data_IF_124101356300
#
_entry.id   IF_124101356300
#
_cell.length_a   1.000
_cell.length_b   1.000
_cell.length_c   1.000
_cell.angle_alpha   90.00
_cell.angle_beta   90.00
_cell.angle_gamma   90.00
#
_symmetry.space_group_name_H-M   'P 1'
#
loop_
_entity.id
_entity.type
_entity.pdbx_description
1 polymer ?
#
# COMPACT_ATOMS: atom_id res chain seq x y z
N UNK A 1 -10.87 2.14 5.60
CA UNK A 1 -10.01 3.65 4.65
C UNK A 1 -9.78 2.84 3.22
N UNK A 2 -9.46 3.46 2.51
CA UNK A 2 -9.53 3.09 1.07
C UNK A 2 -8.15 2.57 0.59
N UNK A 3 -7.64 1.31 1.38
CA UNK A 3 -6.43 0.41 1.43
C UNK A 3 -6.25 0.43 -0.03
N UNK A 4 -4.89 0.11 -0.91
CA UNK A 4 -4.87 0.05 -1.96
C UNK A 4 -4.67 -1.91 -2.04
N UNK A 5 -5.76 -2.55 -3.14
CA UNK A 5 -5.74 -4.05 -2.85
C UNK A 5 -4.44 -4.67 -3.21
N UNK A 6 -3.52 -4.13 -3.97
CA UNK A 6 -2.10 -4.64 -4.26
C UNK A 6 -1.43 -4.95 -2.60
N UNK A 7 -1.35 -3.46 -2.16
CA UNK A 7 -0.44 -3.50 -0.95
C UNK A 7 -1.10 -4.13 0.23
N UNK A 8 -2.09 -4.33 0.03
CA UNK A 8 -3.44 -5.20 1.29
C UNK A 8 -2.67 -6.97 1.34
N UNK A 9 -2.80 -7.23 -0.09
CA UNK A 9 -2.40 -8.66 -0.80
C UNK A 9 -0.83 -9.01 -0.41
N UNK A 10 -0.38 -7.79 -0.34
CA UNK A 10 1.35 -8.10 -0.36
C UNK A 10 1.58 -7.61 1.36
N UNK A 11 1.16 -7.61 2.32
CA UNK A 11 1.10 -7.57 3.69
C UNK A 11 0.51 -8.77 3.73
N UNK A 12 -0.74 -9.00 3.49
CA UNK A 12 -0.81 -10.38 3.74
C UNK A 12 0.00 -11.50 3.55
N UNK A 13 0.40 -11.38 2.19
CA UNK A 13 1.29 -12.51 1.66
C UNK A 13 2.51 -12.39 2.72
N UNK A 14 2.46 -11.76 2.85
CA UNK A 14 3.94 -11.20 4.27
C UNK A 14 3.21 -12.21 5.75
N UNK A 15 2.33 -11.33 6.29
CA UNK A 15 1.87 -12.06 7.56
C UNK A 15 1.54 -13.66 7.38
N UNK A 16 1.34 -14.07 6.40
CA UNK A 16 0.52 -15.73 5.61
C UNK A 16 2.05 -16.19 5.61
N UNK A 17 3.11 -15.70 5.43
CA UNK A 17 4.70 -17.00 4.96
C UNK A 17 4.63 -17.27 6.61
N UNK A 18 4.28 -16.84 7.29
CA UNK A 18 5.33 -17.10 8.98
C UNK A 18 4.12 -18.21 9.35
N UNK A 19 2.90 -18.47 9.36
CA UNK A 19 2.12 -19.38 9.12
C UNK A 19 2.67 -20.84 8.72
N UNK A 20 3.37 -21.82 9.30
CA UNK A 20 3.79 -23.20 8.78
C UNK A 20 3.32 -23.84 9.11
N UNK A 21 2.39 -25.07 8.58
CA UNK A 21 1.64 -26.18 9.34
C UNK A 21 2.17 -26.85 8.41
N UNK A 22 2.83 -27.98 8.89
CA UNK A 22 3.45 -29.49 8.02
C UNK A 22 2.57 -29.82 7.06
N UNK A 23 1.06 -30.12 7.38
CA UNK A 23 0.20 -30.54 6.69
C UNK A 23 -0.84 -29.97 6.18
N UNK A 24 -1.26 -28.98 6.16
CA UNK A 24 -1.77 -28.02 5.33
C UNK A 24 -1.48 -27.04 4.60
N UNK A 25 -1.35 -27.14 3.10
CA UNK A 25 -1.18 -25.97 2.03
C UNK A 25 -0.66 -24.37 2.60
N UNK A 26 0.06 -24.25 1.97
CA UNK A 26 0.18 -22.49 2.35
C UNK A 26 -1.20 -21.82 1.67
N UNK A 27 -1.51 -21.94 1.16
CA UNK A 27 -2.51 -21.48 -0.02
C UNK A 27 -3.80 -21.96 1.15
N UNK A 28 -4.42 -22.67 1.30
CA UNK A 28 -5.67 -23.31 2.44
C UNK A 28 -5.65 -22.56 3.50
N UNK A 29 -4.25 -22.11 4.39
CA UNK A 29 -4.27 -21.60 5.15
C UNK A 29 -4.53 -19.67 4.60
N UNK A 30 -4.04 -19.26 3.54
CA UNK A 30 -4.27 -17.82 2.93
C UNK A 30 -5.81 -17.94 3.06
N UNK A 31 -6.75 -18.62 2.28
CA UNK A 31 -8.14 -19.02 1.95
C UNK A 31 -8.84 -18.89 3.09
N UNK A 32 -8.55 -18.89 4.38
CA UNK A 32 -9.03 -19.55 5.68
C UNK A 32 -9.19 -17.88 6.22
N UNK A 33 -7.82 -17.70 6.22
CA UNK A 33 -7.64 -15.70 6.65
C UNK A 33 -7.74 -14.95 6.13
N UNK A 34 -7.89 -15.24 4.78
CA UNK A 34 -8.01 -13.57 4.09
C UNK A 34 -9.40 -12.71 4.26
N UNK A 35 -10.88 -14.03 4.69
CA UNK A 35 -11.82 -12.89 5.19
C UNK A 35 -11.77 -12.24 6.68
N UNK A 36 -10.71 -12.70 7.36
CA UNK A 36 -10.46 -12.20 8.12
C UNK A 36 -9.53 -10.51 8.24
N UNK A 37 -8.78 -10.56 7.23
CA UNK A 37 -8.23 -9.33 6.85
C UNK A 37 -8.81 -8.40 6.20
N UNK A 38 -9.94 -8.43 5.51
CA UNK A 38 -11.07 -7.80 5.03
C UNK A 38 -12.17 -6.96 6.24
N UNK A 39 -12.28 -5.72 6.27
CA UNK A 39 -13.01 -4.67 6.58
C UNK A 39 -14.10 -3.77 5.55
N UNK A 40 -15.24 -3.90 5.82
CA UNK A 40 -16.25 -2.74 5.06
C UNK A 40 -16.59 -3.23 3.94
N UNK A 41 -16.75 -2.50 3.19
CA UNK A 41 -17.09 -2.91 1.30
C UNK A 41 -15.97 -3.49 0.80
N UNK A 42 -14.95 -4.24 1.75
CA UNK A 42 -14.20 -5.14 0.43
C UNK A 42 -15.08 -6.45 1.77
N UNK A 43 -14.94 -6.46 2.95
CA UNK A 43 -15.92 -7.69 3.60
C UNK A 43 -17.61 -7.89 2.84
N UNK A 44 -17.61 -6.83 2.86
CA UNK A 44 -19.16 -7.16 2.27
C UNK A 44 -19.82 -7.63 0.79
N UNK A 45 -18.20 -7.54 0.11
CA UNK A 45 -18.27 -7.75 -1.52
C UNK A 45 -17.98 -9.54 -1.02
N UNK A 46 -16.70 -9.78 -0.33
CA UNK A 46 -16.87 -10.96 -0.36
C UNK A 46 -17.89 -11.73 0.27
N UNK A 47 -18.42 -11.66 0.88
CA UNK A 47 -20.05 -12.18 1.85
C UNK A 47 -20.63 -12.26 0.74
N UNK A 48 -21.08 -11.52 -0.34
CA UNK A 48 -21.76 -11.79 -1.50
C UNK A 48 -21.42 -12.45 -2.72
N UNK A 49 -20.52 -13.12 -2.45
CA UNK A 49 -20.05 -13.45 -3.35
C UNK A 49 -20.29 -15.38 -3.58
N UNK A 50 -20.60 -15.49 -5.01
CA UNK A 50 -21.75 -17.18 -5.24
C UNK A 50 -20.69 -18.30 -4.37
N UNK A 51 -21.53 -18.83 -3.49
CA UNK A 51 -20.68 -20.30 -2.90
C UNK A 51 -19.99 -20.77 -4.16
N UNK A 52 -19.06 -21.77 -4.11
CA UNK A 52 -18.06 -22.24 -5.33
C UNK A 52 -17.51 -21.44 -6.23
N UNK A 53 -17.30 -20.10 -6.23
CA UNK A 53 -16.79 -19.13 -7.39
C UNK A 53 -15.22 -19.21 -6.82
N UNK A 54 -15.09 -19.37 -5.57
CA UNK A 54 -13.40 -19.16 -5.30
C UNK A 54 -13.25 -20.64 -4.93
N UNK A 55 -12.48 -21.16 -5.44
CA UNK A 55 -11.80 -22.20 -5.07
C UNK A 55 -10.23 -22.62 -4.97
N UNK A 56 -9.74 -21.27 -5.58
CA UNK A 56 -8.42 -21.17 -5.25
C UNK A 56 -7.69 -20.33 -5.13
N UNK A 57 -6.60 -19.95 -4.14
CA UNK A 57 -5.96 -18.76 -3.85
C UNK A 57 -5.75 -17.37 -4.92
N UNK A 58 -5.96 -18.32 -6.44
CA UNK A 58 -5.88 -17.62 -7.85
C UNK A 58 -7.06 -17.04 -7.90
N UNK A 59 -8.30 -17.51 -7.82
CA UNK A 59 -9.46 -17.28 -8.26
C UNK A 59 -9.52 -15.95 -6.98
N UNK A 60 -9.44 -16.23 -5.88
CA UNK A 60 -9.45 -15.12 -5.01
C UNK A 60 -8.69 -13.72 -4.86
N UNK A 61 -7.46 -14.12 -5.21
CA UNK A 61 -6.91 -12.91 -5.66
C UNK A 61 -7.42 -12.29 -6.97
N UNK A 62 -7.38 -12.86 -8.24
CA UNK A 62 -8.27 -12.70 -9.62
C UNK A 62 -9.19 -11.71 -9.23
N UNK A 63 -10.22 -12.49 -8.42
CA UNK A 63 -11.61 -11.53 -8.36
C UNK A 63 -11.48 -10.25 -7.58
N UNK A 64 -10.74 -10.59 -6.88
CA UNK A 64 -10.56 -9.00 -5.44
C UNK A 64 -9.82 -8.04 -5.87
N UNK A 65 -8.77 -8.52 -6.86
CA UNK A 65 -7.89 -7.32 -7.88
C UNK A 65 -9.11 -6.93 -8.99
N UNK A 66 -9.80 -7.62 -9.57
CA UNK A 66 -10.94 -7.22 -10.70
C UNK A 66 -11.68 -6.41 -10.37
N UNK A 67 -12.42 -6.92 -8.42
CA UNK A 67 -13.49 -5.93 -7.86
C UNK A 67 -12.94 -4.32 -7.78
N UNK A 68 -11.38 -4.37 -7.01
CA UNK A 68 -11.21 -2.84 -6.32
C UNK A 68 -10.11 -2.58 -7.35
N UNK A 69 -9.59 -3.27 -8.16
CA UNK A 69 -8.27 -2.11 -8.72
C UNK A 69 -8.68 -2.84 -10.28
N UNK A 70 -9.73 -2.90 -10.78
CA UNK A 70 -9.71 -3.22 -12.30
C UNK A 70 -8.86 -2.69 -13.46
N UNK A 71 -8.90 -3.91 -14.51
CA UNK A 71 -7.68 -3.41 -15.31
C UNK A 71 -8.00 -2.26 -15.80
N UNK A 72 -9.05 -1.65 -16.16
CA UNK A 72 -9.19 -0.61 -17.10
C UNK A 72 -8.78 1.10 -15.64
N UNK A 73 -8.74 0.56 -14.69
CA UNK A 73 -8.42 1.44 -13.64
C UNK A 73 -6.74 1.68 -14.08
N UNK A 74 -5.93 0.48 -14.14
CA UNK A 74 -4.82 0.06 -14.87
C UNK A 74 -4.53 1.47 -15.85
N UNK A 75 -5.12 1.08 -17.09
CA UNK A 75 -5.02 1.70 -17.77
C UNK A 75 -5.60 3.04 -17.95
N UNK A 76 -6.24 3.50 -17.62
CA UNK A 76 -6.37 4.99 -17.18
C UNK A 76 -5.32 5.60 -16.38
N UNK A 77 -4.83 5.17 -15.47
CA UNK A 77 -3.62 5.79 -14.48
C UNK A 77 -2.34 5.91 -15.56
N UNK A 78 -2.21 4.97 -16.09
CA UNK A 78 -0.97 4.67 -17.46
C UNK A 78 -1.06 5.73 -18.64
N UNK A 79 -2.61 5.99 -18.87
CA UNK A 79 -2.83 7.03 -19.37
C UNK A 79 -2.85 8.50 -18.94
N UNK A 80 -3.19 8.49 -17.75
CA UNK A 80 -2.84 9.99 -17.20
C UNK A 80 -1.31 9.97 -17.14
N UNK A 81 -0.38 9.16 -16.77
CA UNK A 81 1.10 9.34 -16.40
C UNK A 81 1.34 9.29 -17.62
N UNK A 82 1.32 9.08 -18.17
CA UNK A 82 1.83 8.99 -20.32
C UNK A 82 1.55 10.48 -20.31
N UNK A 83 0.54 11.15 -20.48
CA UNK A 83 -0.11 12.40 -20.97
C UNK A 83 0.18 13.71 -20.03
N UNK A 84 0.88 13.36 -18.95
CA UNK A 84 0.95 14.36 -17.95
C UNK A 84 1.25 15.42 -18.58
N UNK A 85 0.70 16.78 -17.90
CA UNK A 85 1.12 17.66 -18.47
C UNK A 85 1.14 19.01 -17.12
N UNK A 86 2.23 19.38 -17.02
CA UNK A 86 1.99 20.53 -16.05
C UNK A 86 0.88 21.85 -16.44
N UNK A 87 0.13 21.65 -15.72
CA UNK A 87 -1.17 23.10 -15.51
C UNK A 87 -0.94 24.37 -15.93
N UNK A 88 -1.31 25.80 -16.08
CA UNK A 88 -0.98 26.96 -16.77
C UNK A 88 -0.18 27.50 -15.05
N UNK A 89 -1.14 26.86 -14.31
CA UNK A 89 -0.84 27.86 -13.03
C UNK A 89 -0.44 26.73 -11.81
N UNK A 90 -0.07 26.14 -11.98
CA UNK A 90 0.28 24.82 -11.26
C UNK A 90 2.03 24.68 -11.25
N UNK A 91 2.44 25.10 -10.23
CA UNK A 91 4.08 25.48 -9.50
C UNK A 91 4.91 23.88 -9.61
N UNK A 92 5.78 24.17 -9.83
CA UNK A 92 6.96 23.14 -10.35
C UNK A 92 6.42 21.78 -8.97
N UNK A 93 6.67 21.91 -7.77
CA UNK A 93 6.40 21.50 -6.68
C UNK A 93 4.95 20.68 -6.63
N UNK A 94 3.79 21.71 -6.89
CA UNK A 94 2.50 20.66 -7.10
C UNK A 94 3.04 19.54 -7.94
N UNK A 95 3.24 20.04 -8.83
CA UNK A 95 3.10 18.96 -10.36
C UNK A 95 4.26 17.75 -10.36
N UNK A 96 5.16 18.37 -9.24
CA UNK A 96 5.81 16.80 -8.96
C UNK A 96 5.23 15.94 -8.26
N UNK A 97 4.28 17.03 -7.09
CA UNK A 97 3.58 15.71 -6.22
C UNK A 97 2.33 14.81 -6.74
N UNK A 98 1.94 15.78 -7.96
CA UNK A 98 0.52 15.19 -8.54
C UNK A 98 1.35 14.49 -9.71
N UNK A 99 2.58 14.28 -10.04
CA UNK A 99 2.81 13.43 -10.53
C UNK A 99 3.80 11.86 -9.50
N UNK A 100 4.02 12.37 -8.47
CA UNK A 100 4.21 11.00 -7.84
C UNK A 100 3.18 10.21 -7.45
N UNK A 101 1.72 11.40 -7.06
CA UNK A 101 0.60 10.96 -6.67
C UNK A 101 0.28 9.67 -7.90
N UNK A 102 0.27 10.22 -8.62
CA UNK A 102 -0.22 8.73 -9.78
C UNK A 102 0.42 8.04 -10.17
N UNK A 103 1.86 8.02 -9.68
CA UNK A 103 2.95 6.78 -9.94
C UNK A 103 2.36 5.62 -8.15
N UNK A 104 2.21 6.58 -7.36
CA UNK A 104 1.85 5.57 -6.07
C UNK A 104 0.32 5.16 -6.28
N UNK A 105 -0.86 5.93 -6.85
CA UNK A 105 -2.03 5.33 -6.88
C UNK A 105 -1.83 3.73 -8.08
N UNK A 106 -0.85 3.78 -8.94
CA UNK A 106 -0.55 2.49 -9.72
C UNK A 106 1.05 1.67 -9.71
N UNK A 107 1.69 1.79 -8.52
CA UNK A 107 2.99 0.54 -8.21
C UNK A 107 3.35 -0.37 -9.15
N UNK A 108 2.20 -0.83 -10.06
CA UNK A 108 2.71 -1.92 -10.97
C UNK A 108 2.35 -0.97 -12.71
N UNK A 109 2.56 0.16 -12.66
CA UNK A 109 2.47 1.00 -13.70
C UNK A 109 3.53 0.28 -14.75
N UNK A 110 4.71 0.31 -14.60
CA UNK A 110 5.69 -0.97 -15.59
C UNK A 110 6.90 0.48 -16.24
N UNK A 111 6.41 1.36 -15.74
CA UNK A 111 7.39 2.62 -16.46
C UNK A 111 8.70 2.44 -15.03
N UNK A 112 10.07 2.54 -16.33
CA UNK A 112 11.52 2.76 -15.89
C UNK A 112 11.37 4.22 -15.15
N UNK A 113 12.27 3.95 -14.08
CA UNK A 113 13.01 5.83 -13.62
C UNK A 113 13.09 6.48 -14.71
N UNK A 114 14.04 5.86 -15.75
CA UNK A 114 14.66 7.39 -17.04
C UNK A 114 13.15 7.49 -17.36
N UNK A 115 12.54 6.71 -17.42
CA UNK A 115 10.94 6.98 -18.63
C UNK A 115 9.82 7.92 -17.79
N UNK A 116 9.85 7.48 -15.83
CA UNK A 116 9.48 8.54 -15.64
C UNK A 116 10.03 9.95 -15.54
N UNK A 117 10.81 10.26 -15.63
CA UNK A 117 11.88 11.42 -15.68
C UNK A 117 11.88 12.10 -16.87
N UNK A 118 11.64 11.12 -17.65
CA UNK A 118 11.54 11.88 -19.20
C UNK A 118 9.94 12.23 -19.60
N UNK A 119 9.09 11.56 -19.25
CA UNK A 119 7.42 12.07 -19.22
C UNK A 119 7.47 13.22 -18.02
N UNK A 120 7.87 13.02 -16.81
CA UNK A 120 7.80 14.37 -16.26
C UNK A 120 9.04 15.78 -16.98
N UNK A 121 9.73 15.48 -17.01
CA UNK A 121 10.37 16.69 -17.74
C UNK A 121 10.11 17.03 -19.20
N UNK A 122 9.08 16.27 -19.95
CA UNK A 122 8.79 16.44 -21.17
C UNK A 122 7.01 17.79 -21.22
N UNK A 123 7.11 17.05 -19.96
CA UNK A 123 5.40 17.61 -19.52
C UNK A 123 5.94 19.08 -18.85
N UNK A 124 6.88 19.87 -18.28
CA UNK A 124 7.14 20.83 -17.82
C UNK A 124 6.55 21.87 -18.77
N UNK A 125 6.11 23.21 -18.49
CA UNK A 125 6.17 24.28 -19.03
C UNK A 125 8.22 24.66 -19.15
N UNK A 126 8.08 25.19 -20.30
CA UNK A 126 9.38 26.00 -20.71
C UNK A 126 10.43 26.48 -19.88
N UNK A 127 10.13 27.48 -18.43
CA UNK A 127 10.35 28.00 -17.68
C UNK A 127 11.05 27.23 -16.80
N UNK A 128 10.27 25.74 -16.34
CA UNK A 128 10.57 25.08 -15.34
C UNK A 128 11.50 23.99 -16.51
N UNK A 129 11.67 23.87 -17.21
CA UNK A 129 12.67 22.98 -18.09
C UNK A 129 14.35 23.30 -18.46
N UNK A 130 13.75 24.83 -18.29
CA UNK A 130 15.34 25.89 -18.61
C UNK A 130 15.70 25.90 -17.39
N UNK A 131 14.87 25.79 -16.30
CA UNK A 131 15.43 26.09 -14.85
C UNK A 131 16.38 24.28 -14.74
N UNK A 132 15.50 23.61 -15.14
CA UNK A 132 16.32 21.82 -14.73
C UNK A 132 17.66 21.90 -15.47
N UNK A 133 17.67 22.50 -16.78
CA UNK A 133 18.85 22.01 -17.72
C UNK A 133 19.91 23.35 -17.23
N UNK A 134 19.25 24.58 -16.36
CA UNK A 134 20.77 25.30 -15.92
C UNK A 134 20.99 24.58 -14.43
N UNK A 135 20.27 24.39 -13.72
CA UNK A 135 21.23 23.60 -12.84
C UNK A 135 21.78 22.11 -13.05
N UNK A 136 21.92 21.61 -14.01
CA UNK A 136 22.82 20.28 -14.83
C UNK A 136 23.54 20.96 -15.87
N UNK A 137 23.94 22.56 -15.91
CA UNK A 137 24.61 23.19 -16.97
C UNK A 137 24.98 22.17 -18.45
N UNK A 138 23.61 22.00 -18.95
CA UNK A 138 23.57 21.24 -20.03
C UNK A 138 22.23 20.55 -19.92
N UNK A 139 21.84 19.23 -20.68
CA UNK A 139 20.65 18.92 -20.93
C UNK A 139 20.83 18.21 -19.97
N UNK A 140 19.67 18.16 -18.80
CA UNK A 140 18.98 17.56 -17.63
C UNK A 140 18.38 15.95 -17.96
N UNK A 141 18.26 15.55 -19.30
CA UNK A 141 17.94 14.31 -19.52
C UNK A 141 19.07 13.57 -19.77
N UNK A 142 20.26 14.44 -20.16
CA UNK A 142 21.49 13.37 -19.87
C UNK A 142 22.47 12.90 -19.14
N UNK A 143 21.98 13.33 -17.45
CA UNK A 143 22.07 13.07 -16.53
C UNK A 143 21.75 11.55 -16.13
N UNK A 144 22.46 11.14 -14.94
CA UNK A 144 21.88 9.85 -14.03
C UNK A 144 20.43 9.93 -13.75
N UNK A 145 19.81 9.11 -13.61
CA UNK A 145 18.43 8.98 -13.15
C UNK A 145 18.76 9.71 -11.40
N UNK A 146 19.30 9.21 -10.80
CA UNK A 146 19.86 9.21 -9.55
C UNK A 146 20.04 11.23 -9.35
N UNK A 147 20.76 11.65 -10.48
CA UNK A 147 21.03 12.79 -10.24
C UNK A 147 19.90 14.27 -10.78
N UNK A 148 19.05 13.53 -11.66
CA UNK A 148 17.77 13.81 -12.19
C UNK A 148 17.00 14.21 -11.14
N UNK A 149 16.79 13.20 -10.52
CA UNK A 149 15.93 13.16 -9.36
C UNK A 149 16.54 13.93 -7.68
N UNK A 150 17.88 14.05 -7.49
CA UNK A 150 18.52 14.92 -6.79
C UNK A 150 18.10 16.11 -7.21
N UNK A 151 18.21 16.89 -8.73
CA UNK A 151 17.44 18.00 -9.07
C UNK A 151 16.31 18.85 -8.66
N UNK A 152 15.61 17.37 -9.19
CA UNK A 152 14.07 17.97 -9.10
C UNK A 152 13.90 17.71 -7.67
N UNK A 153 14.01 16.92 -6.64
CA UNK A 153 13.85 17.32 -5.64
C UNK A 153 14.38 18.44 -4.42
N UNK A 154 15.46 18.78 -5.33
CA UNK A 154 16.17 20.07 -4.51
C UNK A 154 15.17 21.55 -4.89
N UNK A 155 14.95 21.71 -6.49
CA UNK A 155 14.36 22.75 -6.80
C UNK A 155 12.58 22.71 -6.27
N UNK A 156 12.23 21.64 -6.14
CA UNK A 156 10.32 21.18 -5.29
C UNK A 156 10.57 21.81 -4.16
N UNK A 157 11.71 22.13 -2.98
CA UNK A 157 12.44 22.68 -2.12
C UNK A 157 12.37 24.06 -2.00
N UNK A 158 12.82 24.37 -2.97
CA UNK A 158 13.12 25.92 -2.97
C UNK A 158 12.04 26.94 -2.49
N UNK A 159 10.85 26.93 -2.35
CA UNK A 159 9.79 27.60 -2.28
C UNK A 159 9.69 27.39 -0.37
N UNK A 160 10.74 26.68 0.49
CA UNK A 160 10.10 26.62 1.38
C UNK A 160 11.53 27.69 2.35
N UNK A 161 12.10 28.05 1.06
CA UNK A 161 13.73 29.04 2.15
C UNK A 161 13.36 30.38 1.94
N UNK A 162 12.64 31.18 1.08
CA UNK A 162 12.29 32.63 0.66
C UNK A 162 11.64 33.46 1.94
N UNK A 163 11.09 32.45 2.44
CA UNK A 163 10.06 32.93 3.67
C UNK A 163 10.90 33.11 5.40
N UNK A 164 11.83 32.19 5.35
CA UNK A 164 12.16 32.46 6.88
C UNK A 164 13.88 33.71 6.85
N UNK A 165 13.72 34.39 5.75
CA UNK A 165 15.21 35.52 6.00
C UNK A 165 15.13 36.69 6.51
N UNK A 166 13.66 36.68 6.99
CA UNK A 166 13.39 38.37 7.83
C UNK A 166 12.55 38.27 9.42
N UNK A 167 12.82 37.31 9.81
CA UNK A 167 12.51 37.26 11.20
C UNK A 167 13.37 36.91 12.20
N UNK A 168 14.48 36.90 12.14
CA UNK A 168 15.44 36.61 13.26
C UNK A 168 16.33 37.90 13.68
N UNK A 169 15.02 38.94 14.76
CA UNK A 169 15.65 39.72 15.37
C UNK A 169 14.39 39.98 16.44
N UNK A 170 14.53 39.44 17.32
CA UNK A 170 13.79 39.79 18.30
C UNK A 170 14.03 38.77 19.17
N UNK A 171 14.58 39.04 20.84
CA UNK A 171 13.92 38.25 21.85
C UNK A 171 14.38 36.89 22.68
N UNK A 172 15.23 36.42 22.75
CA UNK A 172 15.86 36.05 23.92
C UNK A 172 15.53 36.46 25.19
N UNK A 173 15.07 35.06 25.75
CA UNK A 173 14.24 35.25 27.45
C UNK A 173 13.06 34.83 27.91
N UNK A 174 12.42 33.33 28.45
CA UNK A 174 11.18 33.04 29.11
C UNK A 174 11.93 31.57 29.55
N UNK A 175 11.49 31.46 30.72
CA UNK A 175 12.05 30.29 31.66
C UNK A 175 11.50 29.36 31.43
N UNK A 176 11.76 28.06 31.33
CA UNK A 176 11.31 26.21 31.71
C UNK A 176 10.51 26.36 32.73
N UNK A 177 9.25 26.34 32.76
CA UNK A 177 8.40 25.77 34.05
C UNK A 177 7.30 24.35 32.50
N UNK A 178 6.81 23.39 33.07
CA UNK A 178 6.77 22.48 33.91
C UNK A 178 6.41 21.45 33.39
N UNK A 179 7.17 19.95 34.04
CA UNK A 179 6.29 18.67 33.55
C UNK A 179 5.17 18.72 33.40
N UNK A 180 4.46 18.03 32.10
CA UNK A 180 2.71 17.16 31.94
C UNK A 180 3.23 16.18 32.72
N UNK A 181 2.55 14.93 33.33
CA UNK A 181 2.23 13.82 33.89
C UNK A 181 2.11 12.90 32.60
N UNK A 182 2.51 12.10 32.43
CA UNK A 182 2.42 10.51 32.15
C UNK A 182 1.52 10.15 30.74
N UNK A 183 1.98 9.76 29.86
CA UNK A 183 1.53 9.30 28.79
C UNK A 183 1.74 7.76 28.65
N UNK A 184 2.32 7.21 29.71
CA UNK A 184 2.06 5.91 29.85
C UNK A 184 1.78 4.91 30.06
N UNK A 185 0.32 5.54 30.75
CA UNK A 185 -0.94 4.20 31.33
C UNK A 185 -1.59 4.15 29.98
N UNK A 186 -2.02 5.09 28.80
CA UNK A 186 -2.54 4.89 27.89
C UNK A 186 -1.74 3.67 26.93
N UNK A 187 -0.83 3.95 26.28
CA UNK A 187 -0.13 3.12 25.67
C UNK A 187 0.09 1.98 26.13
N UNK A 188 0.08 0.96 27.74
CA UNK A 188 -0.41 0.03 28.51
C UNK A 188 -1.60 -0.34 28.15
N UNK A 189 -2.42 0.35 28.39
CA UNK A 189 -3.56 -0.14 27.96
C UNK A 189 -4.74 -0.31 26.66
N UNK A 190 -3.96 0.48 25.61
CA UNK A 190 -3.88 -0.28 23.90
C UNK A 190 -2.88 -1.47 23.93
N UNK A 191 -2.16 -1.43 24.40
CA UNK A 191 -0.77 -2.75 24.39
C UNK A 191 -2.02 -3.74 24.67
N UNK A 192 -2.19 -3.91 26.21
CA UNK A 192 -3.37 -5.21 26.35
C UNK A 192 -4.40 -5.28 25.61
N UNK A 193 -5.01 -4.13 24.81
CA UNK A 193 -6.55 -4.08 24.38
C UNK A 193 -6.15 -4.94 22.98
N UNK A 194 -4.98 -4.86 22.52
CA UNK A 194 -4.40 -5.30 20.86
C UNK A 194 -4.44 -6.62 21.42
N UNK A 195 -3.68 -7.24 22.32
CA UNK A 195 -3.06 -8.48 23.11
C UNK A 195 -4.29 -9.19 22.73
N UNK A 196 -5.36 -8.97 23.63
CA UNK A 196 -6.67 -9.46 24.17
C UNK A 196 -7.23 -9.95 22.53
N UNK A 197 -7.11 -8.75 21.60
CA UNK A 197 -8.23 -9.01 20.69
C UNK A 197 -6.94 -10.07 19.55
N UNK A 198 -5.67 -9.69 19.28
CA UNK A 198 -5.10 -11.06 18.55
C UNK A 198 -5.49 -12.17 19.10
N UNK A 199 -5.35 -12.58 21.21
CA UNK A 199 -5.59 -13.95 21.23
C UNK A 199 -7.11 -14.09 21.32
N UNK A 200 -7.65 -13.20 20.97
CA UNK A 200 -9.20 -13.83 21.12
C UNK A 200 -9.44 -14.13 19.09
N UNK A 201 -8.66 -13.25 18.32
CA UNK A 201 -8.58 -13.29 16.69
C UNK A 201 -7.77 -14.79 16.75
N UNK A 202 -6.88 -15.02 17.22
CA UNK A 202 -5.75 -16.14 17.25
C UNK A 202 -6.77 -17.92 18.00
N UNK A 203 -7.16 -17.56 18.57
CA UNK A 203 -8.08 -18.92 19.41
C UNK A 203 -9.32 -19.75 18.56
N UNK A 204 -9.84 -18.30 17.70
CA UNK A 204 -10.80 -18.64 16.71
C UNK A 204 -10.38 -19.24 15.57
N UNK A 205 -9.11 -18.89 15.21
CA UNK A 205 -8.04 -19.35 14.53
C UNK A 205 -8.01 -20.33 14.43
N UNK A 206 -7.62 -21.15 15.60
CA UNK A 206 -7.15 -22.47 16.08
C UNK A 206 -7.85 -23.40 16.08
N UNK A 207 -9.23 -22.77 16.88
CA UNK A 207 -10.47 -23.79 16.55
C UNK A 207 -10.70 -24.12 14.81
N UNK A 208 -10.97 -22.67 14.38
CA UNK A 208 -11.33 -23.46 12.97
C UNK A 208 -10.00 -24.51 12.49
N UNK A 209 -8.66 -24.17 12.37
CA UNK A 209 -7.79 -25.31 11.89
C UNK A 209 -8.41 -26.59 12.85
N UNK A 210 -8.50 -26.73 14.05
CA UNK A 210 -8.95 -28.14 14.44
C UNK A 210 -9.99 -28.66 13.65
N UNK A 211 -10.94 -27.76 13.42
CA UNK A 211 -12.60 -27.96 12.86
C UNK A 211 -12.47 -28.44 11.92
N UNK A 212 -11.37 -27.78 10.83
CA UNK A 212 -11.15 -28.19 9.54
C UNK A 212 -10.45 -30.07 9.88
N UNK A 213 -9.30 -30.03 10.92
CA UNK A 213 -8.87 -31.14 10.69
C UNK A 213 -9.78 -32.68 11.01
N UNK A 214 -10.41 -31.98 11.99
CA UNK A 214 -11.65 -33.01 11.99
C UNK A 214 -12.77 -33.35 11.11
N UNK A 215 -12.81 -32.23 10.26
CA UNK A 215 -13.58 -32.98 9.11
C UNK A 215 -12.88 -34.04 7.91
N UNK A 216 -11.84 -33.63 7.80
CA UNK A 216 -10.81 -34.84 7.29
C UNK A 216 -11.00 -36.40 7.70
N UNK A 217 -11.10 -35.92 8.95
CA UNK A 217 -11.05 -37.65 9.95
C UNK A 217 -12.83 -38.09 10.36
N UNK A 218 -12.89 -38.14 9.07
CA UNK A 218 -14.17 -39.26 8.76
C UNK A 218 -13.86 -40.73 8.72
N UNK A 219 -14.32 -41.41 10.23
CA UNK A 219 -14.21 -43.26 10.03
C UNK A 219 -14.76 -43.66 8.88
N UNK A 220 -14.23 -44.11 7.86
CA UNK A 220 -14.80 -45.19 7.09
C UNK A 220 -15.39 -46.75 7.90
N UNK A 221 -16.46 -46.19 7.71
CA UNK A 221 -17.83 -47.34 8.92
C UNK A 221 -17.52 -48.53 7.84
N UNK A 222 -17.03 -49.77 8.81
CA UNK A 222 -17.28 -51.23 7.87
C UNK A 222 -18.74 -51.08 7.09
N UNK A 223 -18.44 -51.40 5.74
CA UNK A 223 -19.65 -52.48 5.34
C UNK A 223 -19.86 -53.57 5.54
N UNK A 224 -21.36 -53.90 6.70
CA UNK A 224 -21.54 -55.02 6.91
C UNK A 224 -22.01 -55.95 5.73
N UNK A 225 -21.38 -57.33 5.42
CA UNK A 225 -21.43 -57.96 4.59
C UNK A 225 -22.98 -58.71 4.61
N UNK A 226 -23.68 -58.84 3.97
CA UNK A 226 -24.96 -59.33 3.43
C UNK A 226 -24.83 -60.81 3.40
N UNK A 227 -25.10 -61.40 4.13
CA UNK A 227 -25.26 -63.41 4.32
C UNK A 227 -26.70 -63.46 3.48
N UNK A 228 -26.73 -64.45 2.48
CA UNK A 228 -27.96 -64.65 1.90
C UNK A 228 -28.03 -66.27 3.19
#
# INVERSE_FOLDING_TARGET
GRQDPHNHLRFFNKVTFTFRHLEVPNTTIKLLLFPFSLEGEARIWLDKESPRSILTWKDLVSKFINQFFPPSKTTYLRNEITNFLQKPNETFNEAWERFKDLLRQCPHHGFSELHQLDIFYNALNPNDQDALDSATRGNFLDKNPRECLSIIESKSKVRYSRSRTTDVTANTNAPLSSSSPSNSFDLQQIAASLEDKLDIRMNRFEKSLNDMKNSFVTPTAPLKAVEE
#
